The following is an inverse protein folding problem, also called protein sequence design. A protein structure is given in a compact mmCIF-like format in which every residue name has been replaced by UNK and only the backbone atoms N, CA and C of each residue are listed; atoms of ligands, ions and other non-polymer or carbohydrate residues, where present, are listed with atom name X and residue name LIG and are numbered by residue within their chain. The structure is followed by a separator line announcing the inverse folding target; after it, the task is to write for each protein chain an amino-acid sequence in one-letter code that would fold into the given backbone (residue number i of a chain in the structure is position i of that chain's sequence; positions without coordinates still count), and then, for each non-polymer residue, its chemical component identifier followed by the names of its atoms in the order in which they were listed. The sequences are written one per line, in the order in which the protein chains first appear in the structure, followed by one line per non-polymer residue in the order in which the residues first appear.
data_IF_075862663303
#
_entry.id   IF_075862663303
#
_cell.length_a   1.000
_cell.length_b   1.000
_cell.length_c   1.000
_cell.angle_alpha   90.00
_cell.angle_beta   90.00
_cell.angle_gamma   90.00
#
_symmetry.space_group_name_H-M   'P 1'
#
loop_
_entity.id
_entity.type
_entity.pdbx_description
1 polymer ?
#
# COMPACT_ATOMS: atom_id res chain seq x y z
N UNK A 1 20.79 -18.08 -12.57
CA UNK A 1 20.44 -17.09 -13.27
C UNK A 1 20.41 -16.04 -11.92
N UNK A 2 20.98 -14.76 -11.76
CA UNK A 2 20.62 -13.98 -11.38
C UNK A 2 19.81 -12.61 -11.77
N UNK A 3 18.38 -12.76 -10.88
CA UNK A 3 17.20 -12.12 -11.63
C UNK A 3 17.77 -10.37 -10.75
N UNK A 4 17.05 -8.85 -11.49
CA UNK A 4 17.41 -8.17 -11.10
C UNK A 4 16.38 -7.69 -10.46
N UNK A 5 15.86 -7.31 -8.75
CA UNK A 5 15.10 -6.56 -8.36
C UNK A 5 15.30 -5.24 -8.50
N UNK A 6 13.92 -4.60 -9.34
CA UNK A 6 13.16 -3.26 -9.12
C UNK A 6 12.82 -2.85 -8.36
N UNK A 7 13.45 -1.80 -7.68
CA UNK A 7 12.51 -0.91 -6.70
C UNK A 7 12.02 0.83 -7.05
N UNK A 8 10.72 0.83 -6.87
CA UNK A 8 9.77 2.04 -7.01
C UNK A 8 9.21 2.87 -6.03
N UNK A 9 9.89 4.30 -5.55
CA UNK A 9 9.34 4.88 -4.43
C UNK A 9 8.10 5.52 -4.65
N UNK A 10 6.85 5.21 -3.79
CA UNK A 10 5.66 6.36 -3.81
C UNK A 10 5.67 6.79 -2.66
N UNK A 11 5.45 8.16 -2.75
CA UNK A 11 5.23 9.30 -2.15
C UNK A 11 3.75 10.32 -2.58
N UNK A 12 3.23 10.70 -1.06
CA UNK A 12 2.29 11.28 -1.27
C UNK A 12 1.85 12.07 -0.20
N UNK A 13 1.58 13.07 -0.11
CA UNK A 13 0.64 13.86 1.18
C UNK A 13 -0.68 14.09 0.84
N UNK A 14 -1.39 13.94 1.83
CA UNK A 14 -3.20 14.41 2.16
C UNK A 14 -2.97 15.53 3.11
N UNK A 15 -4.81 16.25 2.57
CA UNK A 15 -5.00 17.23 3.45
C UNK A 15 -5.86 16.36 4.43
N UNK A 16 -6.53 15.62 4.72
CA UNK A 16 -7.31 14.87 5.80
C UNK A 16 -7.30 13.58 5.43
N UNK A 17 -7.73 13.04 6.96
CA UNK A 17 -7.99 11.34 6.79
C UNK A 17 -9.14 10.71 5.90
N UNK A 18 -9.73 11.35 5.55
CA UNK A 18 -10.95 10.75 4.66
C UNK A 18 -10.32 10.67 3.53
N UNK A 19 -9.31 11.50 2.87
CA UNK A 19 -8.73 12.06 1.19
C UNK A 19 -7.61 10.79 1.64
N UNK A 20 -6.45 10.14 2.50
CA UNK A 20 -5.43 9.89 3.01
C UNK A 20 -6.26 8.00 2.91
N UNK A 21 -7.78 7.83 3.73
CA UNK A 21 -8.02 6.33 3.64
C UNK A 21 -8.74 6.08 1.92
N UNK A 22 -9.36 7.27 0.97
CA UNK A 22 -9.73 6.45 -0.20
C UNK A 22 -8.92 6.55 -1.21
N UNK A 23 -7.58 7.26 -0.66
CA UNK A 23 -6.27 7.20 -1.73
C UNK A 23 -5.41 5.94 -1.43
N UNK A 24 -5.59 5.30 0.16
CA UNK A 24 -4.99 3.88 0.30
C UNK A 24 -5.82 2.80 -0.35
N UNK A 25 -6.93 2.95 -0.11
CA UNK A 25 -8.28 1.64 -0.73
C UNK A 25 -8.51 1.88 -2.36
N UNK A 26 -8.07 2.84 -3.30
CA UNK A 26 -7.76 2.85 -4.36
C UNK A 26 -6.72 2.34 -4.96
N UNK A 27 -5.44 2.74 -3.74
CA UNK A 27 -3.89 2.10 -4.08
C UNK A 27 -4.19 0.72 -4.08
N UNK A 28 -4.53 0.55 -2.94
CA UNK A 28 -4.68 -1.12 -2.61
C UNK A 28 -6.09 -2.04 -4.08
N UNK A 29 -7.10 -1.69 -4.37
CA UNK A 29 -7.65 -2.05 -5.13
C UNK A 29 -7.14 -1.92 -6.80
N UNK A 30 -6.27 -1.11 -7.30
CA UNK A 30 -5.31 -1.30 -8.29
C UNK A 30 -4.47 -2.36 -7.92
N UNK A 31 -3.58 -2.46 -7.01
CA UNK A 31 -2.96 -3.69 -6.68
C UNK A 31 -3.88 -4.97 -6.71
N UNK A 32 -5.13 -5.26 -6.42
CA UNK A 32 -5.97 -6.64 -6.54
C UNK A 32 -6.12 -6.53 -8.12
N UNK A 33 -6.84 -5.91 -8.95
CA UNK A 33 -7.73 -5.87 -9.81
C UNK A 33 -6.49 -6.44 -10.73
N UNK A 34 -4.97 -5.70 -10.56
CA UNK A 34 -4.06 -5.91 -11.92
C UNK A 34 -2.97 -7.16 -11.15
N UNK A 35 -3.63 -8.11 -10.36
CA UNK A 35 -2.71 -8.94 -9.24
C UNK A 35 -3.34 -9.47 -8.58
N UNK A 36 -4.49 -10.81 -9.20
CA UNK A 36 -5.33 -11.03 -7.94
C UNK A 36 -5.22 -12.10 -7.58
N UNK A 37 -3.68 -12.82 -7.08
CA UNK A 37 -3.30 -13.50 -6.72
C UNK A 37 -2.57 -13.48 -5.10
N UNK A 38 -1.96 -12.00 -5.30
CA UNK A 38 -1.62 -11.16 -3.94
C UNK A 38 -2.52 -11.34 -2.95
N UNK A 39 -1.37 -11.66 -1.94
CA UNK A 39 -2.14 -11.79 -0.64
C UNK A 39 -2.39 -10.34 0.24
N UNK A 40 -3.36 -9.85 0.77
CA UNK A 40 -3.42 -8.42 1.56
C UNK A 40 -2.82 -8.78 2.87
N UNK A 41 -2.02 -8.13 3.53
CA UNK A 41 -1.57 -7.42 4.88
C UNK A 41 -2.06 -6.28 5.25
N UNK A 42 -2.74 -5.65 6.19
CA UNK A 42 -2.76 -4.62 6.96
C UNK A 42 -2.06 -4.54 8.60
N UNK A 43 -1.34 -3.52 8.65
CA UNK A 43 -0.60 -3.21 10.46
C UNK A 43 -1.03 -1.96 10.19
N UNK A 44 -1.76 -1.62 11.35
CA UNK A 44 -1.58 -0.28 11.79
C UNK A 44 -1.67 -0.51 13.66
N UNK A 45 -0.58 0.63 13.90
CA UNK A 45 0.17 0.73 15.46
C UNK A 45 -0.07 1.95 15.74
N UNK A 46 0.14 2.18 17.21
CA UNK A 46 0.81 1.19 18.14
C UNK A 46 0.04 -0.30 18.88
N UNK A 47 0.75 -1.22 19.26
CA UNK A 47 -0.03 -2.15 19.82
C UNK A 47 -0.33 -3.25 19.01
N UNK A 48 -0.01 -3.53 17.88
CA UNK A 48 0.04 -4.58 16.68
C UNK A 48 -1.51 -5.58 16.56
N UNK A 49 -1.88 -5.77 15.64
CA UNK A 49 -2.60 -7.00 14.96
C UNK A 49 -2.64 -6.65 13.32
N UNK A 50 -1.80 -7.71 12.92
CA UNK A 50 -1.82 -8.11 11.73
C UNK A 50 -2.75 -9.26 11.69
N UNK A 51 -3.64 -9.07 10.06
CA UNK A 51 -4.13 -10.18 9.84
C UNK A 51 -3.94 -9.85 8.29
N UNK A 52 -4.45 -10.95 7.35
CA UNK A 52 -4.67 -11.22 6.13
C UNK A 52 -6.40 -11.56 5.40
N UNK A 53 -6.37 -10.87 4.55
CA UNK A 53 -7.62 -10.37 3.90
C UNK A 53 -8.87 -9.82 4.71
N UNK A 54 -9.32 -10.43 5.41
CA UNK A 54 -10.42 -9.82 6.34
C UNK A 54 -10.28 -8.66 7.57
N UNK A 55 -9.14 -8.09 7.86
CA UNK A 55 -8.50 -7.26 8.67
C UNK A 55 -8.28 -5.58 8.11
N UNK A 56 -8.29 -6.00 6.84
CA UNK A 56 -7.73 -4.31 5.80
C UNK A 56 -9.30 -3.00 6.28
N UNK A 57 -10.19 -3.98 5.87
CA UNK A 57 -11.38 -2.87 6.55
C UNK A 57 -11.70 -2.46 7.84
N UNK A 58 -11.44 -3.36 8.51
CA UNK A 58 -11.25 -3.33 10.51
C UNK A 58 -9.94 -2.51 10.75
N UNK A 59 -8.58 -2.64 10.11
CA UNK A 59 -7.54 -1.96 10.50
C UNK A 59 -7.94 -0.42 10.09
N UNK A 60 -8.56 -0.03 8.48
CA UNK A 60 -8.97 1.46 8.48
C UNK A 60 -10.19 2.28 9.32
N UNK A 61 -10.76 1.21 10.06
CA UNK A 61 -12.09 2.05 11.28
C UNK A 61 -11.74 2.31 11.62
N UNK A 62 -10.50 1.38 12.44
CA UNK A 62 -9.83 2.14 13.73
C UNK A 62 -8.56 2.89 13.66
N UNK A 63 -8.59 4.22 12.30
CA UNK A 63 -7.65 4.81 12.42
C UNK A 63 -9.36 6.42 12.20
N UNK A 64 -10.17 5.89 13.13
CA UNK A 64 -11.26 7.14 13.30
C UNK A 64 -10.66 7.67 14.10
N UNK A 65 -9.98 7.21 15.06
CA UNK A 65 -9.81 8.36 16.49
C UNK A 65 -8.62 8.74 16.39
N UNK A 66 -7.07 8.05 15.73
CA UNK A 66 -5.74 8.81 16.32
C UNK A 66 -5.11 7.73 14.98
N UNK A 67 -4.57 8.70 13.94
CA UNK A 67 -3.80 8.17 13.08
C UNK A 67 -2.16 8.16 13.49
N UNK A 68 -1.99 7.34 14.59
CA UNK A 68 -0.32 7.15 14.78
C UNK A 68 0.52 6.49 13.57
N UNK A 69 0.10 5.86 13.07
CA UNK A 69 1.03 5.36 11.72
C UNK A 69 0.31 4.21 11.17
N UNK A 70 0.39 3.76 10.28
CA UNK A 70 -0.05 2.65 9.91
C UNK A 70 0.59 1.89 8.35
N UNK A 71 0.62 0.84 8.05
CA UNK A 71 1.61 0.00 7.10
C UNK A 71 0.38 -0.64 6.44
N UNK A 72 0.29 -0.85 4.99
CA UNK A 72 -0.58 -1.64 3.82
C UNK A 72 0.16 -1.99 3.01
N UNK A 73 0.89 -3.94 3.23
CA UNK A 73 1.61 -4.25 2.09
C UNK A 73 0.47 -5.48 1.52
N UNK A 74 1.46 -5.65 0.10
CA UNK A 74 0.84 -6.47 -0.68
C UNK A 74 1.78 -7.45 -1.15
N UNK A 75 1.54 -9.01 -0.73
CA UNK A 75 2.62 -9.39 -1.40
C UNK A 75 2.85 -10.63 -2.25
N UNK A 76 3.67 -11.34 -3.28
CA UNK A 76 3.75 -12.58 -3.98
C UNK A 76 5.14 -12.71 -3.52
N UNK A 77 5.07 -14.10 -2.84
CA UNK A 77 6.34 -14.48 -2.16
C UNK A 77 7.41 -14.97 -3.17
N UNK A 78 8.51 -15.09 -2.62
CA UNK A 78 9.85 -15.88 -2.96
C UNK A 78 10.40 -15.46 -4.40
N UNK A 79 10.68 -14.01 -4.14
CA UNK A 79 11.06 -13.33 -5.23
C UNK A 79 10.11 -12.88 -6.25
N UNK A 80 9.02 -12.49 -5.87
CA UNK A 80 7.66 -12.28 -6.95
C UNK A 80 7.47 -10.30 -6.42
N UNK A 81 6.48 -10.01 -6.24
CA UNK A 81 6.44 -8.65 -6.73
C UNK A 81 5.57 -8.39 -5.36
N UNK A 82 5.83 -7.08 -4.57
CA UNK A 82 5.38 -6.45 -3.42
C UNK A 82 5.25 -5.28 -3.66
N UNK A 83 4.35 -4.38 -2.96
CA UNK A 83 4.13 -3.09 -2.85
C UNK A 83 3.56 -3.13 -1.12
N UNK A 84 4.25 -2.04 -0.51
CA UNK A 84 4.28 -1.67 0.86
C UNK A 84 4.38 -0.09 1.17
N UNK A 85 3.31 0.37 1.76
CA UNK A 85 2.36 1.85 1.91
C UNK A 85 2.61 2.38 3.04
N UNK A 86 3.39 2.95 4.00
CA UNK A 86 3.21 3.08 5.32
C UNK A 86 2.90 4.73 5.57
N UNK A 87 1.98 4.89 6.16
CA UNK A 87 1.89 6.48 6.39
C UNK A 87 2.24 6.56 7.94
N UNK A 88 2.04 8.21 8.32
CA UNK A 88 2.20 8.30 9.89
C UNK A 88 1.62 9.91 9.85
N UNK A 89 2.41 10.68 10.68
CA UNK A 89 2.32 12.17 11.29
C UNK A 89 2.19 12.79 9.76
N UNK A 90 1.21 13.84 9.79
CA UNK A 90 1.17 14.54 8.56
C UNK A 90 0.67 13.89 7.35
N UNK A 91 -0.05 12.88 7.68
CA UNK A 91 -1.14 12.49 6.43
C UNK A 91 0.17 12.13 5.11
N UNK A 92 1.12 11.53 5.83
CA UNK A 92 2.20 11.23 4.32
C UNK A 92 2.19 9.90 4.30
N UNK A 93 1.98 9.30 2.95
CA UNK A 93 1.73 7.99 2.80
C UNK A 93 3.41 8.28 1.87
N UNK A 94 4.13 7.29 2.34
CA UNK A 94 5.62 6.77 1.84
C UNK A 94 5.82 4.97 1.54
N UNK A 95 6.52 4.73 0.51
CA UNK A 95 6.26 3.37 0.23
C UNK A 95 7.17 2.51 -0.90
N UNK A 96 6.90 1.65 -1.24
CA UNK A 96 7.48 1.50 -2.33
C UNK A 96 6.93 0.25 -3.34
N UNK A 97 7.00 0.25 -4.02
CA UNK A 97 6.77 -1.02 -5.47
C UNK A 97 7.84 -1.56 -5.75
N UNK A 98 8.08 -3.43 -5.55
CA UNK A 98 9.31 -3.79 -5.73
C UNK A 98 8.62 -5.01 -6.69
N UNK A 99 9.88 -5.67 -7.34
CA UNK A 99 9.87 -7.18 -8.34
C UNK A 99 10.66 -7.23 -9.02
N UNK A 100 10.44 -8.60 -9.78
CA UNK A 100 11.52 -9.11 -10.32
C UNK A 100 10.97 -8.43 -11.90
N UNK A 101 9.57 -8.52 -12.60
CA UNK A 101 8.71 -7.90 -13.67
C UNK A 101 9.04 -6.49 -13.49
N UNK A 102 9.73 -5.72 -14.57
CA UNK A 102 9.64 -4.60 -14.45
C UNK A 102 8.42 -4.12 -14.97
N UNK A 103 7.83 -4.57 -16.01
CA UNK A 103 6.61 -4.14 -16.68
C UNK A 103 5.25 -4.33 -15.81
N UNK A 104 5.52 -5.25 -14.61
CA UNK A 104 4.53 -5.31 -13.74
C UNK A 104 4.54 -4.17 -12.72
N UNK A 105 5.82 -4.18 -12.42
CA UNK A 105 6.42 -3.24 -11.56
C UNK A 105 6.00 -1.56 -11.41
N UNK A 106 6.62 -0.85 -12.88
CA UNK A 106 5.90 0.00 -13.10
C UNK A 106 4.62 0.42 -13.58
N UNK A 107 3.91 -0.54 -14.34
CA UNK A 107 2.41 -0.64 -14.21
C UNK A 107 1.48 -0.34 -13.19
N UNK A 108 2.07 -1.08 -12.05
CA UNK A 108 1.64 -0.97 -10.64
C UNK A 108 1.52 -0.05 -10.26
N UNK A 109 3.36 0.93 -9.94
CA UNK A 109 3.46 1.79 -9.12
C UNK A 109 2.68 3.13 -10.47
N UNK A 110 2.50 3.09 -11.41
CA UNK A 110 1.99 4.59 -12.26
C UNK A 110 0.59 4.74 -11.37
N UNK A 111 -0.53 3.75 -11.53
CA UNK A 111 -1.40 2.97 -11.27
C UNK A 111 -1.67 3.58 -9.92
N UNK A 112 -0.99 3.06 -8.55
CA UNK A 112 -0.60 3.38 -7.41
C UNK A 112 -0.55 4.75 -7.18
N UNK A 113 0.57 5.49 -7.87
CA UNK A 113 1.17 6.92 -7.61
C UNK A 113 -0.39 7.84 -8.41
N UNK A 114 -0.74 7.58 -9.15
CA UNK A 114 -2.22 7.93 -9.56
C UNK A 114 -3.33 7.97 -8.69
N UNK A 115 -3.74 6.61 -8.03
CA UNK A 115 -4.50 6.59 -7.11
C UNK A 115 -4.31 7.56 -5.52
N UNK A 116 -3.07 7.82 -5.40
CA UNK A 116 -2.86 8.61 -4.19
C UNK A 116 -3.15 10.03 -4.82
N UNK A 117 -2.68 10.10 -5.83
CA UNK A 117 -2.61 11.64 -6.11
C UNK A 117 -3.73 12.21 -6.23
N UNK A 118 -4.83 11.22 -6.85
CA UNK A 118 -6.26 11.60 -7.15
C UNK A 118 -6.80 11.84 -6.15
N UNK A 119 -6.34 10.80 -4.56
CA UNK A 119 -7.19 11.37 -3.53
C UNK A 119 -6.87 12.52 -2.65
N UNK A 120 -5.18 12.70 -2.88
CA UNK A 120 -4.80 13.60 -2.17
C UNK A 120 -5.10 15.66 -1.62
#
# INVERSE_FOLDING_TARGET
MASIELNKSVEQQFQDLPSLRAGLIEAQSVVITNQPEIHHTAAITKGERTGKDEEVGKAWDALHQDPESGRVFSWKGGGGFEVSLAFGEALRVVGHVKGIDEKVVNFVHDRVTKALAKAA
#
